data_IF_647486629894
#
_entry.id   IF_647486629894
#
_cell.length_a   1.000
_cell.length_b   1.000
_cell.length_c   1.000
_cell.angle_alpha   90.00
_cell.angle_beta   90.00
_cell.angle_gamma   90.00
#
_symmetry.space_group_name_H-M   'P 1'
#
loop_
_entity.id
_entity.type
_entity.pdbx_description
1 polymer ?
#
# COMPACT_ATOMS: atom_id res chain seq x y z
N UNK A 1 18.58 10.75 27.25
CA UNK A 1 19.54 9.29 27.93
C UNK A 1 19.15 8.56 26.89
N UNK A 2 18.16 8.47 26.61
CA UNK A 2 17.39 7.37 25.57
C UNK A 2 17.96 7.51 24.20
N UNK A 3 18.11 8.07 23.60
CA UNK A 3 19.03 8.93 21.91
C UNK A 3 20.28 8.87 22.29
N UNK A 4 20.83 8.93 23.23
CA UNK A 4 22.44 8.35 23.38
C UNK A 4 22.84 6.58 23.63
N UNK A 5 21.54 5.88 24.08
CA UNK A 5 21.72 4.72 24.56
C UNK A 5 21.52 4.12 23.39
N UNK A 6 20.61 4.57 22.46
CA UNK A 6 20.16 3.81 21.50
C UNK A 6 21.39 3.58 20.34
N UNK A 7 22.06 5.00 20.27
CA UNK A 7 23.04 5.37 19.19
C UNK A 7 24.57 4.33 19.90
N UNK A 8 24.30 4.33 20.87
CA UNK A 8 25.45 3.42 21.23
C UNK A 8 24.98 1.80 21.23
N UNK A 9 24.08 1.44 21.33
CA UNK A 9 23.43 0.02 20.89
C UNK A 9 23.75 -0.85 19.20
N UNK A 10 23.56 0.69 18.90
CA UNK A 10 23.96 0.42 17.47
C UNK A 10 25.34 0.49 17.06
N UNK A 11 26.14 1.04 17.22
CA UNK A 11 27.52 1.02 17.27
C UNK A 11 27.96 0.02 17.91
N UNK A 12 27.76 -0.46 18.88
CA UNK A 12 28.04 -1.73 19.44
C UNK A 12 27.80 -2.65 19.23
N UNK A 13 26.82 -3.04 18.31
CA UNK A 13 26.24 -3.99 17.35
C UNK A 13 27.19 -4.15 16.10
N UNK A 14 27.32 -3.13 15.32
CA UNK A 14 28.18 -2.51 14.35
C UNK A 14 29.84 -3.05 14.43
N UNK A 15 30.45 -2.86 15.99
CA UNK A 15 31.86 -3.10 16.07
C UNK A 15 32.37 -4.05 16.40
N UNK A 16 31.68 -5.73 17.31
CA UNK A 16 31.78 -7.14 16.94
C UNK A 16 31.18 -7.43 15.98
N UNK A 17 31.47 -7.32 14.57
CA UNK A 17 30.59 -7.92 13.20
C UNK A 17 32.31 -8.12 12.52
N UNK A 18 33.58 -7.40 13.03
CA UNK A 18 34.64 -7.58 12.13
C UNK A 18 35.56 -8.71 12.19
N UNK A 19 34.43 -9.62 12.46
CA UNK A 19 35.41 -10.66 11.95
C UNK A 19 34.65 -11.67 10.51
N UNK A 20 35.57 -11.49 10.03
CA UNK A 20 35.07 -12.12 8.40
C UNK A 20 34.69 -13.30 8.36
N UNK A 21 32.99 -13.73 8.07
CA UNK A 21 33.40 -15.09 8.48
C UNK A 21 33.59 -15.75 6.99
N UNK A 22 34.08 -16.92 6.54
CA UNK A 22 34.65 -17.28 5.30
C UNK A 22 33.20 -17.55 4.54
N UNK A 23 33.23 -17.38 3.29
CA UNK A 23 32.00 -17.44 2.31
C UNK A 23 31.53 -18.78 1.93
N UNK A 24 30.38 -18.82 2.33
CA UNK A 24 29.70 -20.05 2.26
C UNK A 24 29.81 -20.31 0.86
N UNK A 25 30.06 -21.66 -0.01
CA UNK A 25 30.07 -21.20 -1.41
C UNK A 25 29.51 -22.21 -2.32
N UNK A 26 28.07 -22.13 -1.59
CA UNK A 26 26.84 -22.99 -1.91
C UNK A 26 25.68 -22.16 -2.52
N UNK A 27 25.74 -21.53 -4.15
CA UNK A 27 24.46 -21.46 -4.43
C UNK A 27 24.41 -19.67 -4.28
N UNK A 28 25.61 -18.78 -3.60
CA UNK A 28 25.52 -17.78 -3.71
C UNK A 28 25.49 -16.81 -4.82
N UNK A 29 24.51 -16.09 -4.98
CA UNK A 29 24.84 -14.82 -6.00
C UNK A 29 24.73 -14.00 -5.23
N UNK A 30 25.80 -13.02 -5.83
CA UNK A 30 26.46 -12.00 -4.85
C UNK A 30 25.23 -10.94 -5.39
N UNK A 31 24.75 -11.01 -6.54
CA UNK A 31 24.14 -9.86 -7.57
C UNK A 31 23.31 -10.08 -8.27
N UNK A 32 21.85 -9.58 -7.78
CA UNK A 32 20.14 -9.82 -8.54
C UNK A 32 19.87 -8.67 -8.84
N UNK A 33 19.59 -8.63 -10.29
CA UNK A 33 19.01 -7.89 -10.61
C UNK A 33 17.42 -8.13 -11.38
N UNK A 34 16.52 -7.28 -11.62
CA UNK A 34 15.31 -7.94 -11.68
C UNK A 34 14.06 -6.77 -11.56
N UNK A 35 12.92 -7.58 -11.40
CA UNK A 35 11.95 -6.27 -10.88
C UNK A 35 10.57 -7.07 -11.51
N UNK A 36 9.37 -5.76 -11.77
CA UNK A 36 8.16 -5.97 -11.60
C UNK A 36 7.45 -5.33 -12.32
N UNK A 37 6.13 -5.28 -13.36
CA UNK A 37 5.58 -4.49 -13.93
C UNK A 37 4.25 -4.72 -14.20
N UNK A 38 3.23 -3.91 -14.67
CA UNK A 38 2.28 -4.21 -15.03
C UNK A 38 1.74 -3.10 -16.43
N UNK A 39 0.93 -3.94 -17.47
CA UNK A 39 0.06 -2.85 -18.51
C UNK A 39 -1.48 -3.35 -18.35
N UNK A 40 -2.47 -1.93 -17.85
CA UNK A 40 -3.31 -2.53 -18.12
C UNK A 40 -4.53 -1.43 -18.52
N UNK A 41 -5.89 -2.10 -19.41
CA UNK A 41 -7.11 -1.47 -19.85
C UNK A 41 -7.83 -1.67 -19.21
N UNK A 42 -8.56 -0.76 -18.56
CA UNK A 42 -9.82 -0.24 -18.22
C UNK A 42 -10.51 0.38 -18.70
N UNK A 43 -12.27 0.02 -18.66
CA UNK A 43 -13.29 0.52 -19.41
C UNK A 43 -14.32 0.58 -18.30
N UNK A 44 -14.33 1.92 -17.84
CA UNK A 44 -15.02 2.65 -16.78
C UNK A 44 -16.40 2.93 -16.74
N UNK A 45 -17.16 2.71 -16.49
CA UNK A 45 -18.81 3.48 -16.26
C UNK A 45 -18.55 3.95 -15.00
N UNK A 46 -18.83 4.87 -14.80
CA UNK A 46 -18.19 5.51 -13.29
C UNK A 46 -19.96 6.11 -12.80
N UNK A 47 -20.71 6.26 -14.01
CA UNK A 47 -22.13 6.75 -13.63
C UNK A 47 -22.39 8.29 -12.91
N UNK A 48 -22.98 8.46 -12.12
CA UNK A 48 -22.90 9.87 -11.62
C UNK A 48 -21.63 10.50 -10.51
N UNK A 49 -21.11 11.34 -11.04
CA UNK A 49 -20.34 12.05 -10.02
C UNK A 49 -20.93 11.88 -8.66
N UNK A 50 -19.95 11.44 -7.47
CA UNK A 50 -20.53 10.69 -5.77
C UNK A 50 -19.99 12.08 -5.01
N UNK A 51 -19.23 13.01 -5.62
CA UNK A 51 -19.42 14.44 -4.97
C UNK A 51 -20.09 15.57 -5.02
N UNK A 52 -20.22 15.77 -6.69
CA UNK A 52 -21.18 16.72 -7.76
C UNK A 52 -22.48 16.56 -8.22
N UNK A 53 -22.81 15.22 -8.10
CA UNK A 53 -23.78 14.77 -8.12
C UNK A 53 -24.49 14.56 -9.65
N UNK A 54 -25.64 14.49 -9.81
CA UNK A 54 -26.02 14.62 -11.27
C UNK A 54 -27.08 16.21 -11.53
N UNK A 55 -25.90 17.39 -12.13
CA UNK A 55 -26.40 17.96 -12.53
C UNK A 55 -26.40 18.33 -14.26
N UNK A 56 -27.79 19.34 -14.65
CA UNK A 56 -27.87 19.02 -15.46
C UNK A 56 -26.48 20.25 -16.50
N UNK A 57 -25.86 19.11 -17.36
CA UNK A 57 -24.73 19.38 -18.28
C UNK A 57 -23.41 18.91 -17.95
N UNK A 58 -23.56 18.25 -16.56
CA UNK A 58 -22.06 17.38 -16.07
C UNK A 58 -21.95 16.34 -17.29
N UNK A 59 -20.93 16.11 -17.83
CA UNK A 59 -20.48 14.80 -18.38
C UNK A 59 -20.36 13.40 -17.12
N UNK A 60 -21.12 12.71 -18.04
CA UNK A 60 -20.57 11.41 -17.53
C UNK A 60 -19.30 10.85 -17.16
N UNK A 61 -19.19 10.15 -15.83
CA UNK A 61 -17.59 9.78 -15.41
C UNK A 61 -17.03 8.38 -16.42
N UNK A 62 -17.46 8.42 -17.49
CA UNK A 62 -16.72 7.23 -18.37
C UNK A 62 -15.73 7.74 -18.83
N UNK A 63 -14.81 6.82 -18.57
CA UNK A 63 -13.66 6.74 -18.60
C UNK A 63 -12.80 5.51 -19.45
N UNK A 64 -11.97 5.45 -20.49
CA UNK A 64 -11.90 4.28 -20.67
C UNK A 64 -10.19 4.85 -20.93
N UNK A 65 -9.53 4.10 -20.59
CA UNK A 65 -8.03 4.10 -20.35
C UNK A 65 -6.96 3.30 -20.59
N UNK A 66 -5.42 3.47 -20.76
CA UNK A 66 -4.93 2.37 -21.38
C UNK A 66 -2.93 2.58 -20.60
N UNK A 67 -2.86 1.57 -19.68
CA UNK A 67 -1.78 2.67 -18.76
C UNK A 67 -0.66 1.19 -18.37
N UNK A 68 0.30 2.21 -18.39
CA UNK A 68 1.92 1.71 -17.27
C UNK A 68 1.79 1.62 -15.91
N UNK A 69 0.85 1.23 -15.14
CA UNK A 69 0.60 1.70 -13.73
C UNK A 69 2.31 1.94 -12.91
N UNK A 70 2.73 0.77 -13.55
CA UNK A 70 3.91 0.61 -12.45
C UNK A 70 4.98 -0.23 -13.08
N UNK A 71 6.29 -0.04 -12.92
CA UNK A 71 7.46 -0.40 -14.12
C UNK A 71 8.36 -0.56 -12.95
N UNK A 72 8.92 -1.21 -12.10
CA UNK A 72 9.90 -1.45 -10.95
C UNK A 72 11.13 -1.90 -11.43
N UNK A 73 12.56 -1.59 -11.36
CA UNK A 73 13.49 -2.13 -10.98
C UNK A 73 13.67 -2.35 -9.25
N UNK A 74 14.10 -3.64 -9.56
CA UNK A 74 15.05 -4.27 -8.13
C UNK A 74 16.50 -4.70 -8.49
N UNK A 75 17.52 -4.44 -7.11
CA UNK A 75 18.33 -5.18 -7.03
C UNK A 75 18.98 -5.15 -6.11
N UNK A 76 19.56 -6.59 -5.53
CA UNK A 76 20.11 -6.87 -4.70
C UNK A 76 21.99 -6.95 -4.62
N UNK A 77 22.81 -6.29 -3.95
CA UNK A 77 24.01 -6.56 -3.68
C UNK A 77 24.57 -7.31 -2.36
N UNK A 78 25.23 -7.78 -2.60
CA UNK A 78 25.84 -8.78 -1.02
C UNK A 78 27.34 -8.51 -1.02
N UNK A 79 28.02 -7.36 -0.08
CA UNK A 79 28.88 -7.28 0.15
C UNK A 79 29.76 -8.74 0.95
N UNK A 80 28.92 -8.78 1.65
CA UNK A 80 29.83 -10.68 2.11
C UNK A 80 28.26 -11.34 2.25
N UNK A 81 27.95 -12.44 2.51
CA UNK A 81 26.77 -13.41 2.98
C UNK A 81 25.80 -12.49 3.57
N UNK A 82 26.27 -12.15 4.82
CA UNK A 82 26.11 -11.66 5.74
C UNK A 82 25.54 -9.80 5.78
N UNK A 83 26.07 -8.87 4.63
CA UNK A 83 26.02 -7.81 4.14
C UNK A 83 25.28 -7.47 2.97
N UNK A 84 23.68 -7.21 3.35
CA UNK A 84 23.16 -7.08 2.02
C UNK A 84 22.64 -5.66 1.58
N UNK A 85 22.78 -5.37 0.30
CA UNK A 85 22.32 -4.06 -0.43
C UNK A 85 20.92 -4.60 -0.64
N UNK A 86 19.92 -3.63 -0.54
CA UNK A 86 18.56 -3.83 -1.66
C UNK A 86 17.91 -2.76 -1.68
N UNK A 87 17.80 -2.38 -2.68
CA UNK A 87 17.22 -1.43 -3.62
C UNK A 87 16.09 -1.90 -4.33
N UNK A 88 14.54 -0.87 -4.87
CA UNK A 88 13.88 -1.24 -5.71
C UNK A 88 13.95 0.58 -6.28
N UNK A 89 13.43 0.81 -7.37
CA UNK A 89 13.42 1.89 -8.14
C UNK A 89 11.67 1.82 -9.05
N UNK A 90 10.72 2.81 -8.39
CA UNK A 90 9.57 2.52 -8.93
C UNK A 90 9.12 3.85 -10.11
N UNK A 91 8.99 3.28 -11.48
CA UNK A 91 8.33 4.54 -12.34
C UNK A 91 6.60 4.09 -12.73
N UNK A 92 6.23 5.44 -11.65
CA UNK A 92 4.87 4.88 -11.88
C UNK A 92 4.33 5.97 -13.25
N UNK A 93 3.07 5.55 -13.87
CA UNK A 93 3.09 6.03 -15.20
C UNK A 93 4.00 6.79 -16.07
N UNK A 94 4.49 5.89 -16.32
CA UNK A 94 6.03 6.11 -16.93
C UNK A 94 7.10 6.87 -16.28
N UNK A 95 6.78 7.21 -15.34
CA UNK A 95 7.92 8.04 -14.56
C UNK A 95 7.57 9.67 -14.94
N UNK A 96 8.62 10.46 -14.19
CA UNK A 96 8.50 11.98 -14.41
C UNK A 96 8.36 12.46 -15.67
N UNK A 97 7.19 13.31 -15.88
CA UNK A 97 6.86 13.91 -17.07
C UNK A 97 5.66 15.05 -16.63
N UNK A 98 5.63 15.96 -17.92
CA UNK A 98 4.57 16.82 -17.73
C UNK A 98 3.43 16.68 -18.96
N UNK A 99 2.49 17.20 -18.67
CA UNK A 99 1.11 16.88 -20.17
C UNK A 99 0.76 17.91 -19.71
N UNK A 100 0.00 18.24 -20.88
CA UNK A 100 -0.53 19.46 -20.52
C UNK A 100 -2.07 18.67 -20.99
N UNK A 101 -3.42 19.52 -19.65
CA UNK A 101 -4.58 18.31 -19.86
C UNK A 101 -5.64 20.19 -20.26
N UNK A 102 -6.30 20.06 -20.88
CA UNK A 102 -7.57 20.91 -21.14
C UNK A 102 -8.37 21.10 -20.01
N UNK A 103 -8.63 22.04 -18.93
CA UNK A 103 -9.97 21.64 -18.23
C UNK A 103 -10.75 22.66 -18.31
N UNK A 104 -11.72 22.43 -18.25
CA UNK A 104 -12.68 23.08 -18.30
C UNK A 104 -13.14 23.95 -17.17
N UNK A 105 -12.91 24.97 -16.94
CA UNK A 105 -12.86 25.98 -15.66
C UNK A 105 -14.43 26.30 -15.31
N UNK A 106 -14.91 26.55 -14.45
CA UNK A 106 -16.14 26.81 -13.74
C UNK A 106 -16.77 28.09 -14.45
N UNK A 107 -16.33 28.62 -15.45
CA UNK A 107 -17.08 29.88 -16.24
C UNK A 107 -17.15 28.82 -17.86
N UNK A 108 -16.78 27.76 -18.29
CA UNK A 108 -17.23 26.90 -19.20
C UNK A 108 -15.70 27.27 -20.14
N UNK A 109 -14.91 27.87 -20.31
CA UNK A 109 -13.65 28.31 -20.51
C UNK A 109 -12.43 26.98 -20.32
N UNK A 110 -11.70 26.84 -21.53
CA UNK A 110 -10.82 25.73 -21.22
C UNK A 110 -9.39 26.73 -21.21
N UNK A 111 -8.98 26.23 -19.98
CA UNK A 111 -7.69 26.16 -19.31
C UNK A 111 -6.51 24.77 -20.14
N UNK A 112 -5.45 25.51 -20.37
CA UNK A 112 -4.48 24.14 -20.44
C UNK A 112 -3.66 24.17 -19.01
N UNK A 113 -3.90 23.34 -18.46
CA UNK A 113 -2.90 23.29 -17.19
C UNK A 113 -2.03 22.39 -17.49
N UNK A 114 -0.62 22.44 -16.80
CA UNK A 114 0.35 21.38 -16.89
C UNK A 114 0.20 20.18 -15.63
N UNK A 115 -0.13 19.24 -16.09
CA UNK A 115 0.41 18.17 -14.99
C UNK A 115 1.61 17.94 -15.09
N UNK A 116 1.62 17.29 -14.06
CA UNK A 116 2.77 16.28 -13.86
C UNK A 116 2.29 15.00 -13.63
N UNK A 117 2.88 14.65 -14.75
CA UNK A 117 2.51 12.86 -15.12
C UNK A 117 3.57 11.98 -14.22
N UNK A 118 2.97 10.66 -13.88
CA UNK A 118 3.92 10.30 -13.24
C UNK A 118 4.82 10.68 -12.11
N UNK A 119 5.29 9.02 -11.56
CA UNK A 119 6.46 9.20 -10.30
C UNK A 119 7.43 8.45 -10.52
N UNK A 120 9.04 8.86 -10.62
CA UNK A 120 10.05 8.06 -9.89
C UNK A 120 10.33 8.11 -8.80
N UNK A 121 10.37 7.11 -7.76
CA UNK A 121 10.65 7.04 -6.74
C UNK A 121 11.18 5.52 -6.34
N UNK A 122 12.03 5.98 -5.30
CA UNK A 122 12.95 5.00 -4.49
C UNK A 122 12.14 4.30 -3.87
N UNK A 123 11.42 2.99 -3.96
CA UNK A 123 10.76 2.19 -2.88
C UNK A 123 10.89 1.81 -1.81
N UNK A 124 12.27 1.08 -1.92
CA UNK A 124 13.45 0.85 -1.18
C UNK A 124 14.67 1.16 -1.25
N UNK A 125 15.11 1.21 -0.41
CA UNK A 125 16.49 1.36 -0.20
C UNK A 125 17.27 1.33 1.27
N UNK A 126 17.80 -0.07 1.42
CA UNK A 126 18.27 -0.58 2.68
C UNK A 126 19.63 -1.68 2.68
N UNK A 127 20.32 -1.56 3.73
CA UNK A 127 21.48 -2.19 4.11
C UNK A 127 20.63 -3.52 5.16
N UNK A 128 20.85 -4.95 5.08
CA UNK A 128 20.61 -5.83 5.93
C UNK A 128 21.87 -6.34 6.34
N UNK A 129 22.12 -6.26 7.85
CA UNK A 129 23.24 -6.83 8.53
C UNK A 129 22.27 -8.26 8.74
N UNK A 130 22.99 -9.48 8.34
CA UNK A 130 22.21 -11.18 8.92
C UNK A 130 23.16 -11.45 9.88
N UNK A 131 22.83 -11.52 11.13
CA UNK A 131 22.97 -11.95 12.85
C UNK A 131 22.96 -13.57 12.80
N UNK A 132 21.99 -13.97 12.92
CA UNK A 132 21.50 -15.04 13.28
C UNK A 132 19.95 -15.41 12.85
N UNK A 133 20.00 -16.47 12.15
CA UNK A 133 17.72 -16.74 11.74
C UNK A 133 16.91 -16.06 12.72
N UNK A 134 17.14 -16.20 13.97
CA UNK A 134 16.11 -15.28 14.76
C UNK A 134 16.37 -14.09 14.92
N UNK A 135 17.13 -13.12 14.31
CA UNK A 135 17.69 -11.89 15.27
C UNK A 135 18.33 -11.44 13.28
N UNK A 136 17.70 -10.19 13.03
CA UNK A 136 18.58 -10.02 11.69
C UNK A 136 18.27 -8.28 12.17
N UNK A 137 19.17 -7.08 11.69
CA UNK A 137 19.14 -6.07 11.55
C UNK A 137 18.96 -5.20 9.88
N UNK A 138 18.26 -4.32 9.79
CA UNK A 138 18.19 -3.50 8.13
C UNK A 138 17.51 -2.10 8.84
N UNK A 139 18.69 -1.09 7.96
CA UNK A 139 18.45 -0.13 7.97
C UNK A 139 18.07 0.85 6.63
N UNK A 140 17.60 1.56 7.10
CA UNK A 140 17.52 2.89 5.31
C UNK A 140 16.09 3.16 4.86
N UNK A 141 15.25 3.28 3.88
CA UNK A 141 14.05 3.38 3.71
C UNK A 141 13.10 2.21 3.61
N UNK A 142 12.29 1.72 4.31
CA UNK A 142 11.80 0.60 4.42
C UNK A 142 10.30 -0.02 3.71
N UNK A 143 9.77 -0.74 3.54
CA UNK A 143 8.42 -0.86 3.54
C UNK A 143 7.63 -1.67 5.07
N UNK A 144 6.59 -0.10 5.26
CA UNK A 144 5.45 -0.66 6.61
C UNK A 144 5.18 -2.04 6.20
N UNK A 145 5.32 -3.09 7.13
CA UNK A 145 4.35 -4.28 7.39
C UNK A 145 3.11 -4.16 7.85
N UNK A 146 2.34 -3.12 7.63
CA UNK A 146 0.79 -3.13 7.48
C UNK A 146 -0.10 -3.45 6.50
N UNK A 147 -1.03 -4.40 6.69
CA UNK A 147 -1.56 -4.80 5.83
C UNK A 147 -0.94 -5.47 4.92
N UNK A 148 -2.08 -6.46 4.03
CA UNK A 148 -1.36 -7.24 3.23
C UNK A 148 -1.34 -6.99 2.03
N UNK A 149 -2.26 -6.27 1.27
CA UNK A 149 -1.43 -5.64 -0.47
C UNK A 149 -0.55 -4.58 -0.29
N UNK A 150 -0.68 -3.84 1.22
CA UNK A 150 0.69 -3.25 0.95
C UNK A 150 1.95 -3.80 0.90
N UNK A 151 2.16 -4.94 1.82
CA UNK A 151 3.19 -5.74 2.07
C UNK A 151 3.59 -6.60 0.74
N UNK A 152 2.40 -7.24 0.17
CA UNK A 152 2.24 -8.16 -1.13
C UNK A 152 1.99 -7.45 -2.46
N UNK A 153 2.54 -6.29 -2.47
CA UNK A 153 1.78 -5.06 -3.38
C UNK A 153 2.23 -5.30 -4.98
N UNK A 154 3.36 -6.39 -5.49
CA UNK A 154 3.05 -6.83 -6.56
C UNK A 154 1.91 -6.95 -7.30
N UNK A 155 2.19 -7.12 -8.67
CA UNK A 155 0.60 -7.36 -9.03
C UNK A 155 0.41 -8.68 -9.49
N UNK A 156 1.57 -9.86 -9.49
CA UNK A 156 1.12 -10.74 -9.59
C UNK A 156 0.53 -11.46 -8.63
N UNK A 157 0.75 -11.25 -7.19
CA UNK A 157 -0.07 -10.98 -6.09
C UNK A 157 -1.52 -11.61 -5.81
N UNK A 158 -1.77 -10.34 -6.58
CA UNK A 158 -3.46 -10.23 -6.40
C UNK A 158 -4.10 -10.36 -7.96
N UNK A 159 -5.41 -10.81 -7.82
CA UNK A 159 -5.99 -11.30 -8.50
C UNK A 159 -7.04 -10.43 -9.95
N UNK A 160 -6.74 -9.53 -9.51
CA UNK A 160 -7.51 -8.03 -9.96
C UNK A 160 -6.70 -7.90 -10.93
N UNK A 161 -6.88 -7.40 -12.31
CA UNK A 161 -6.39 -6.31 -13.12
C UNK A 161 -5.57 -4.88 -12.84
N UNK A 162 -6.75 -4.64 -11.16
CA UNK A 162 -5.80 -3.64 -10.29
C UNK A 162 -6.09 -3.67 -9.13
N UNK A 163 -4.81 -3.25 -8.70
CA UNK A 163 -4.83 -3.39 -6.89
C UNK A 163 -6.14 -3.43 -5.73
N UNK A 164 -6.19 -4.00 -5.42
CA UNK A 164 -7.29 -3.69 -4.13
C UNK A 164 -7.04 -1.92 -3.51
N UNK A 165 -8.62 -1.57 -3.45
CA UNK A 165 -8.71 -0.48 -3.05
C UNK A 165 -8.48 0.38 -1.92
N UNK A 166 -9.16 -0.57 -0.78
CA UNK A 166 -9.31 -0.05 0.63
C UNK A 166 -7.80 -0.27 1.44
N UNK A 167 -6.86 -0.62 0.56
CA UNK A 167 -5.54 -0.54 1.73
C UNK A 167 -4.50 1.03 1.49
N UNK A 168 -5.19 0.91 -0.16
CA UNK A 168 -4.98 2.33 -0.73
C UNK A 168 -5.15 3.44 -0.86
N UNK A 169 -6.55 3.29 -0.12
CA UNK A 169 -7.58 4.76 -0.16
C UNK A 169 -7.00 4.84 1.37
N UNK A 170 -6.86 3.88 2.42
CA UNK A 170 -7.08 4.62 3.51
C UNK A 170 -5.67 4.70 4.13
N UNK A 171 -4.15 3.89 4.09
CA UNK A 171 -2.94 3.92 4.29
C UNK A 171 -2.30 4.45 3.19
N UNK A 172 -1.12 4.77 3.01
CA UNK A 172 -0.14 5.04 1.89
C UNK A 172 0.00 3.59 1.30
N UNK A 173 0.41 3.62 0.11
CA UNK A 173 0.36 2.37 -0.42
C UNK A 173 1.07 2.59 -1.89
N UNK A 174 2.30 2.05 -2.32
CA UNK A 174 2.98 1.66 -1.03
C UNK A 174 3.34 2.16 -0.06
N UNK A 175 4.03 1.22 0.90
CA UNK A 175 3.86 2.12 2.74
C UNK A 175 5.18 2.28 2.94
N UNK A 176 6.52 3.56 2.67
CA UNK A 176 7.63 2.86 3.30
C UNK A 176 8.01 3.87 3.51
N UNK A 177 8.79 4.31 4.62
CA UNK A 177 9.87 4.75 5.30
C UNK A 177 11.04 4.64 5.81
N UNK A 178 11.62 5.90 6.43
CA UNK A 178 13.36 5.73 6.91
C UNK A 178 12.81 5.50 7.94
N UNK A 179 14.31 4.52 8.65
CA UNK A 179 14.37 3.97 9.69
C UNK A 179 15.32 2.40 10.23
N UNK A 180 14.97 2.08 10.67
CA UNK A 180 15.13 0.67 11.63
C UNK A 180 14.32 -0.46 11.98
N UNK A 181 14.67 -1.65 10.89
CA UNK A 181 13.88 -2.77 10.86
C UNK A 181 14.80 -4.02 12.37
N UNK A 182 13.87 -4.73 12.65
CA UNK A 182 14.77 -5.69 13.40
C UNK A 182 13.70 -6.91 12.83
N UNK A 183 14.43 -8.29 12.44
CA UNK A 183 13.53 -8.99 11.30
C UNK A 183 14.45 -10.52 12.22
N UNK A 184 13.13 -11.89 11.83
CA UNK A 184 13.78 -12.79 12.44
C UNK A 184 13.20 -14.12 11.83
N UNK A 185 13.01 -15.04 11.86
CA UNK A 185 12.34 -16.38 12.36
C UNK A 185 12.47 -17.13 13.33
N UNK A 186 11.60 -17.81 13.71
CA UNK A 186 11.96 -18.57 15.06
C UNK A 186 10.86 -19.75 15.16
N UNK A 187 11.14 -20.58 16.20
CA UNK A 187 10.23 -21.91 15.91
C UNK A 187 10.70 -23.30 15.10
N UNK A 188 9.91 -23.99 15.25
CA UNK A 188 9.73 -25.23 14.96
C UNK A 188 8.58 -26.40 14.33
N UNK A 189 8.68 -26.95 13.23
CA UNK A 189 7.65 -27.33 12.47
C UNK A 189 6.30 -26.51 12.21
N UNK A 190 5.33 -27.00 13.30
CA UNK A 190 4.04 -26.18 13.40
C UNK A 190 3.82 -25.42 13.54
N UNK A 191 5.03 -24.97 14.57
CA UNK A 191 5.38 -23.71 15.72
C UNK A 191 6.12 -22.79 15.07
N UNK A 192 6.32 -22.47 13.81
CA UNK A 192 6.78 -21.48 13.21
C UNK A 192 6.44 -20.20 12.45
N UNK A 193 7.12 -19.23 13.12
CA UNK A 193 6.90 -17.33 13.08
C UNK A 193 7.83 -16.90 12.56
N UNK A 194 7.30 -16.12 11.61
CA UNK A 194 8.44 -14.60 11.29
C UNK A 194 8.08 -13.49 12.02
N UNK A 195 8.82 -12.09 12.31
CA UNK A 195 8.47 -11.27 12.78
C UNK A 195 9.44 -10.57 12.23
N UNK A 196 8.65 -9.03 12.27
CA UNK A 196 9.42 -7.40 12.45
C UNK A 196 9.15 -6.63 13.03
N UNK A 197 10.13 -5.89 13.37
CA UNK A 197 9.68 -4.74 14.23
C UNK A 197 10.59 -3.50 14.02
N UNK A 198 10.01 -2.25 13.74
CA UNK A 198 10.32 -0.65 13.26
C UNK A 198 10.50 0.13 14.19
N UNK A 199 10.93 0.93 14.05
CA UNK A 199 11.29 2.81 14.48
C UNK A 199 11.56 3.23 13.29
N UNK A 200 10.51 3.73 12.79
CA UNK A 200 10.69 5.24 11.25
C UNK A 200 9.87 6.08 11.83
N UNK A 201 10.22 6.77 10.67
CA UNK A 201 9.60 8.61 10.40
C UNK A 201 8.02 7.70 10.95
N UNK A 202 7.72 8.86 11.37
CA UNK A 202 5.87 8.87 11.54
C UNK A 202 5.04 9.64 10.80
N UNK A 203 4.07 9.44 10.36
CA UNK A 203 2.89 10.39 9.82
C UNK A 203 2.55 11.67 9.97
N UNK A 204 2.60 12.54 9.10
CA UNK A 204 2.40 13.48 8.98
C UNK A 204 0.80 13.64 9.23
N UNK A 205 0.35 14.53 10.28
CA UNK A 205 -0.96 15.29 10.52
C UNK A 205 -1.67 15.91 9.16
N UNK A 206 -0.59 16.65 8.86
CA UNK A 206 -0.99 17.88 7.41
C UNK A 206 -1.79 17.12 6.34
N UNK A 207 -1.50 16.10 6.48
CA UNK A 207 -1.76 15.35 4.73
C UNK A 207 -3.19 14.48 5.40
N UNK A 208 -4.06 14.06 6.60
CA UNK A 208 -5.09 13.77 6.97
C UNK A 208 -6.40 14.96 6.20
N UNK A 209 -7.17 13.65 5.36
CA UNK A 209 -8.18 14.02 4.93
C UNK A 209 -9.68 13.03 5.35
N UNK A 210 -10.39 13.28 4.39
CA UNK A 210 -11.83 13.02 4.33
C UNK A 210 -11.97 11.79 3.56
N UNK A 211 -10.93 11.82 2.93
CA UNK A 211 -11.27 11.04 1.24
C UNK A 211 -10.19 9.06 1.80
N UNK A 212 -9.07 9.95 1.78
CA UNK A 212 -7.92 9.12 2.04
C UNK A 212 -7.62 9.05 3.30
N UNK A 213 -8.44 9.49 4.45
CA UNK A 213 -8.04 9.28 5.94
C UNK A 213 -6.50 9.53 6.00
N UNK A 214 -5.57 8.86 6.13
CA UNK A 214 -3.69 8.82 6.98
C UNK A 214 -3.21 8.69 5.65
N UNK A 215 -3.88 8.26 4.13
CA UNK A 215 -2.78 8.05 3.23
C UNK A 215 -1.66 8.89 2.90
N UNK A 216 -2.07 10.35 2.48
CA UNK A 216 -1.57 11.48 2.34
C UNK A 216 -0.11 12.14 3.14
N UNK A 217 -0.67 11.54 5.06
CA UNK A 217 0.25 11.34 5.55
C UNK A 217 1.35 11.32 5.40
N UNK A 218 1.85 10.16 4.83
CA UNK A 218 3.21 9.83 4.26
C UNK A 218 4.53 10.67 4.17
N UNK A 219 5.47 10.57 4.75
CA UNK A 219 6.73 11.72 4.67
C UNK A 219 7.56 11.16 3.04
N UNK A 220 7.45 11.84 2.63
CA UNK A 220 8.97 11.29 1.02
C UNK A 220 10.17 11.56 1.64
N UNK A 221 11.05 10.80 0.68
CA UNK A 221 12.29 11.31 0.92
C UNK A 221 12.93 12.11 -0.45
N UNK A 222 12.31 12.54 -0.44
CA UNK A 222 12.62 14.09 -1.63
C UNK A 222 13.33 15.20 -0.71
N UNK A 223 13.06 15.38 0.56
CA UNK A 223 14.25 15.75 1.59
C UNK A 223 14.21 15.24 2.44
N UNK A 224 14.98 15.86 3.50
CA UNK A 224 14.87 15.46 5.02
C UNK A 224 13.72 14.94 5.59
N UNK A 225 12.91 13.75 6.18
CA UNK A 225 12.25 13.44 6.57
C UNK A 225 12.01 14.05 8.29
N UNK A 226 10.85 14.14 8.39
CA UNK A 226 10.60 14.95 10.06
C UNK A 226 10.57 13.84 11.04
N UNK A 227 11.40 13.46 11.69
CA UNK A 227 11.97 12.56 13.01
C UNK A 227 11.16 13.11 14.02
N UNK A 228 10.55 13.86 14.21
CA UNK A 228 10.54 14.44 15.52
C UNK A 228 9.75 13.36 16.79
N UNK A 229 8.81 12.70 15.85
CA UNK A 229 8.25 11.65 16.64
C UNK A 229 7.84 10.47 15.74
N UNK A 230 8.74 9.73 15.85
CA UNK A 230 9.23 8.41 15.35
C UNK A 230 7.76 7.45 15.77
N UNK A 231 7.34 6.11 14.54
CA UNK A 231 6.55 5.63 14.87
C UNK A 231 7.20 4.07 15.17
N UNK A 232 6.25 3.32 15.69
CA UNK A 232 6.56 1.87 15.59
C UNK A 232 5.60 1.16 15.11
N UNK A 233 6.38 -0.10 14.74
CA UNK A 233 5.37 -0.82 13.68
C UNK A 233 6.29 -2.45 14.31
N UNK A 234 4.91 -3.18 14.14
CA UNK A 234 5.22 -4.96 14.69
C UNK A 234 4.51 -5.53 13.57
N UNK A 235 4.81 -6.60 13.29
CA UNK A 235 3.94 -7.70 12.79
C UNK A 235 4.43 -9.18 12.91
N UNK A 236 3.79 -9.81 13.16
CA UNK A 236 3.95 -10.98 13.24
C UNK A 236 3.05 -12.16 12.55
N UNK A 237 3.51 -13.17 11.83
CA UNK A 237 3.10 -14.17 10.85
C UNK A 237 3.51 -15.48 11.16
N UNK A 238 2.81 -16.39 10.96
CA UNK A 238 2.68 -18.13 11.63
C UNK A 238 2.47 -17.80 10.16
N UNK A 239 3.67 -19.10 10.20
CA UNK A 239 4.05 -19.88 8.89
C UNK A 239 4.52 -21.41 9.06
N UNK A 240 3.32 -22.01 10.25
CA UNK A 240 3.95 -23.70 10.37
C UNK A 240 3.41 -24.46 9.65
N UNK A 241 2.14 -24.07 9.10
CA UNK A 241 1.55 -24.97 8.14
C UNK A 241 1.61 -24.84 6.46
N UNK A 242 2.15 -25.59 5.69
CA UNK A 242 2.58 -25.62 4.54
C UNK A 242 1.39 -24.84 3.94
N UNK A 243 1.75 -23.66 2.85
CA UNK A 243 0.56 -22.92 2.36
C UNK A 243 -0.01 -21.68 3.04
N UNK A 244 -0.22 -22.18 4.07
CA UNK A 244 -1.26 -20.98 5.41
C UNK A 244 0.30 -20.06 5.73
N UNK A 245 -0.60 -18.82 5.73
CA UNK A 245 0.37 -17.65 6.50
C UNK A 245 -0.72 -16.84 7.21
N UNK A 246 -1.02 -16.64 8.49
CA UNK A 246 -1.40 -15.91 9.12
C UNK A 246 -0.69 -14.86 9.55
N UNK A 247 -1.02 -13.59 9.66
CA UNK A 247 -0.18 -11.75 9.69
C UNK A 247 -1.09 -11.50 10.83
N UNK A 248 -0.32 -10.90 11.84
CA UNK A 248 -0.74 -9.33 12.47
C UNK A 248 -0.09 -8.17 12.37
N UNK A 249 -0.44 -7.02 12.28
CA UNK A 249 0.58 -6.21 12.20
C UNK A 249 -0.32 -5.09 13.22
N UNK A 250 0.78 -3.98 13.71
CA UNK A 250 0.49 -2.78 14.42
C UNK A 250 1.29 -1.55 14.15
N UNK A 251 0.53 -0.39 13.48
CA UNK A 251 1.44 0.72 13.78
C UNK A 251 1.35 1.55 14.57
N UNK A 252 2.03 2.37 15.60
CA UNK A 252 1.45 3.31 16.45
C UNK A 252 2.85 4.48 16.10
N UNK A 253 2.09 5.61 15.98
CA UNK A 253 2.51 6.86 15.86
C UNK A 253 2.08 7.75 17.10
N UNK A 254 2.82 8.32 18.36
CA UNK A 254 2.50 8.76 19.70
C UNK A 254 1.71 10.15 19.37
N UNK A 255 2.52 10.90 17.86
CA UNK A 255 2.27 12.45 17.81
C UNK A 255 2.22 12.79 16.24
N UNK A 256 1.61 12.42 15.56
CA UNK A 256 1.64 12.80 14.13
C UNK A 256 1.34 14.07 13.58
N UNK A 257 0.87 15.12 14.69
CA UNK A 257 1.00 16.65 14.93
C UNK A 257 2.82 17.26 14.58
N UNK A 258 3.27 16.94 15.98
CA UNK A 258 4.42 16.40 16.03
C UNK A 258 5.65 16.39 14.45
N UNK A 259 5.07 16.22 13.70
CA UNK A 259 5.45 15.49 12.62
C UNK A 259 5.33 16.59 11.14
N UNK A 260 4.47 17.46 11.57
CA UNK A 260 3.87 18.48 10.49
C UNK A 260 5.22 19.29 10.37
N UNK A 261 4.24 20.35 8.74
CA UNK A 261 5.59 21.19 8.41
C UNK A 261 5.09 22.63 8.92
N UNK A 262 6.15 23.25 9.21
CA UNK A 262 5.87 24.80 9.74
C UNK A 262 4.93 25.59 9.14
N UNK A 263 4.25 25.12 8.48
CA UNK A 263 2.78 25.75 7.44
C UNK A 263 1.69 26.07 8.60
N UNK A 264 1.50 24.46 8.98
CA UNK A 264 -0.07 24.31 10.38
C UNK A 264 0.77 23.40 11.12
N UNK A 265 0.50 23.82 12.50
CA UNK A 265 1.10 23.61 13.49
C UNK A 265 -0.16 22.97 14.60
N UNK A 266 -0.13 21.96 15.46
CA UNK A 266 -1.27 21.25 16.34
C UNK A 266 -1.12 21.64 17.55
N UNK A 267 -0.13 22.48 18.36
CA UNK A 267 0.50 23.00 19.42
C UNK A 267 -0.87 22.85 20.39
N UNK A 268 -2.26 23.52 19.68
CA UNK A 268 -3.26 23.83 20.68
C UNK A 268 -4.38 22.38 21.01
N UNK A 269 -3.78 21.75 19.60
CA UNK A 269 -5.19 19.97 19.91
C UNK A 269 -4.12 19.31 20.85
N UNK A 270 -2.64 19.15 21.01
CA UNK A 270 -1.91 18.51 21.62
C UNK A 270 -0.77 17.25 20.91
N UNK A 271 -1.33 16.18 21.33
CA UNK A 271 -1.04 15.12 20.80
C UNK A 271 -2.03 14.35 19.93
N UNK A 272 -2.12 13.96 18.62
CA UNK A 272 -2.27 13.55 17.76
C UNK A 272 -2.06 12.10 17.51
N UNK A 273 -2.43 10.80 18.63
CA UNK A 273 -1.67 10.06 18.00
C UNK A 273 -2.76 9.04 16.83
N UNK A 274 -2.15 8.60 16.20
CA UNK A 274 -2.29 7.20 15.52
C UNK A 274 -1.89 6.01 15.32
N UNK A 275 -3.18 4.82 15.61
CA UNK A 275 -3.12 3.58 15.74
C UNK A 275 -4.22 2.78 14.46
N UNK A 276 -2.68 1.77 13.62
CA UNK A 276 -3.05 1.12 12.44
C UNK A 276 -3.29 0.15 13.00
N UNK A 277 -3.78 -1.23 12.89
CA UNK A 277 -3.69 -2.47 12.82
C UNK A 277 -4.58 -3.23 12.09
N UNK A 278 -4.20 -4.32 11.22
CA UNK A 278 -4.08 -4.98 10.02
C UNK A 278 -4.26 -6.97 11.10
N UNK A 279 -5.18 -7.58 10.20
CA UNK A 279 -4.96 -9.08 10.34
C UNK A 279 -5.47 -9.77 8.79
N UNK A 280 -4.35 -10.46 8.32
CA UNK A 280 -4.47 -11.09 7.55
C UNK A 280 -4.16 -12.91 7.24
N UNK A 281 -4.48 -13.24 5.97
CA UNK A 281 -4.62 -14.73 5.89
C UNK A 281 -4.09 -14.81 4.50
N UNK A 282 -3.24 -15.93 4.29
CA UNK A 282 -2.71 -16.03 2.85
C UNK A 282 -2.77 -17.82 3.11
N UNK A 283 -4.09 -18.89 1.98
CA UNK A 283 -3.76 -19.88 1.39
C UNK A 283 -3.44 -20.36 0.24
N UNK A 284 -2.47 -20.69 -0.18
CA UNK A 284 -1.73 -20.82 -1.49
C UNK A 284 -1.45 -23.37 -1.67
N UNK A 285 -2.00 -23.37 -2.50
CA UNK A 285 -1.74 -24.71 -2.67
C UNK A 285 -1.84 -24.94 -4.10
N UNK A 286 -1.50 -26.46 -4.40
CA UNK A 286 -2.04 -26.61 -6.10
C UNK A 286 -3.27 -26.35 -6.64
N UNK A 287 -4.41 -26.16 -5.72
CA UNK A 287 -6.03 -26.23 -6.29
C UNK A 287 -6.37 -24.73 -5.90
N UNK A 288 -6.01 -24.07 -4.98
CA UNK A 288 -6.25 -22.87 -4.05
C UNK A 288 -5.45 -21.84 -3.60
N UNK A 289 -5.69 -20.88 -4.32
CA UNK A 289 -5.61 -19.25 -4.15
C UNK A 289 -6.46 -18.69 -3.05
N UNK A 290 -6.18 -18.52 -1.63
CA UNK A 290 -6.96 -17.53 -1.43
C UNK A 290 -6.21 -16.50 -0.37
N UNK A 291 -6.97 -15.31 -0.38
CA UNK A 291 -6.36 -14.25 0.69
C UNK A 291 -7.46 -13.13 1.46
N UNK A 292 -7.25 -13.34 2.68
CA UNK A 292 -8.10 -12.20 3.35
C UNK A 292 -7.24 -11.07 4.37
N UNK A 293 -7.93 -9.87 3.99
CA UNK A 293 -7.30 -9.20 5.01
C UNK A 293 -8.36 -7.93 5.56
N UNK A 294 -7.76 -7.33 7.03
CA UNK A 294 -9.12 -6.78 7.42
C UNK A 294 -7.88 -5.52 8.26
N UNK A 295 -8.23 -4.44 8.05
CA UNK A 295 -7.73 -3.33 8.12
C UNK A 295 -8.10 -1.95 8.83
N UNK A 296 -7.56 -1.53 10.38
CA UNK A 296 -8.65 -0.52 10.83
C UNK A 296 -7.70 0.33 11.85
N UNK A 297 -8.17 1.36 11.91
CA UNK A 297 -7.49 2.18 12.87
C UNK A 297 -7.98 3.40 13.74
N UNK A 298 -7.44 4.27 14.60
CA UNK A 298 -7.92 5.39 15.20
C UNK A 298 -7.44 6.76 15.07
N UNK A 299 -7.59 7.54 15.07
CA UNK A 299 -7.02 9.37 15.10
C UNK A 299 -7.29 9.80 16.36
N UNK A 300 -6.76 9.74 17.09
CA UNK A 300 -7.30 11.25 18.14
C UNK A 300 -7.59 12.40 18.08
N UNK A 301 -8.67 12.95 18.78
CA UNK A 301 -9.05 14.59 18.49
C UNK A 301 -8.86 14.43 16.65
N UNK A 302 -9.69 13.99 15.97
CA UNK A 302 -10.01 14.04 14.71
C UNK A 302 -10.87 15.33 14.46
N UNK A 303 -11.98 15.83 15.16
CA UNK A 303 -12.39 16.99 15.11
C UNK A 303 -12.25 18.19 15.08
N UNK A 304 -10.87 17.85 16.46
CA UNK A 304 -10.26 19.21 15.85
C UNK A 304 -9.04 19.05 15.06
N UNK A 305 -8.52 18.21 14.39
CA UNK A 305 -7.80 17.98 13.39
C UNK A 305 -8.45 18.44 12.53
N UNK A 306 -9.22 17.61 11.97
CA UNK A 306 -10.49 18.46 11.15
C UNK A 306 -11.06 19.60 10.43
N UNK A 307 -10.74 20.07 11.78
CA UNK A 307 -11.00 21.51 12.17
C UNK A 307 -10.13 22.51 11.64
N UNK A 308 -8.95 21.98 11.58
CA UNK A 308 -7.32 22.76 11.24
C UNK A 308 -6.83 22.29 9.80
N UNK A 309 -7.37 20.88 9.63
CA UNK A 309 -6.73 20.74 7.94
C UNK A 309 -8.02 21.33 6.79
N UNK A 310 -8.94 21.48 7.41
CA UNK A 310 -10.16 22.22 6.73
C UNK A 310 -9.54 23.75 6.51
N UNK A 311 -8.63 24.10 6.75
CA UNK A 311 -8.41 25.63 6.92
C UNK A 311 -6.81 25.47 6.20
N UNK A 312 -6.47 24.57 5.05
CA UNK A 312 -5.32 24.31 4.84
C UNK A 312 -5.50 24.76 2.87
N UNK A 313 -4.84 25.55 2.69
CA UNK A 313 -4.83 26.23 0.97
C UNK A 313 -5.15 24.87 0.35
N UNK A 314 -5.90 25.33 -1.09
CA UNK A 314 -5.89 24.32 -2.08
C UNK A 314 -4.85 23.91 -2.79
N UNK A 315 -3.86 25.02 -2.65
CA UNK A 315 -2.20 25.11 -3.81
C UNK A 315 -1.76 24.45 -3.08
N UNK A 316 -1.86 24.11 -1.57
CA UNK A 316 -0.78 23.18 -0.79
C UNK A 316 -0.86 21.49 -1.25
N UNK A 317 0.25 20.55 -1.35
CA UNK A 317 -0.10 19.30 -1.85
C UNK A 317 -1.12 18.57 0.12
N UNK A 318 -1.77 19.70 0.50
CA UNK A 318 -2.80 18.62 1.50
C UNK A 318 -3.97 19.17 1.36
N UNK A 319 -4.89 17.77 1.73
CA UNK A 319 -6.10 18.07 1.49
C UNK A 319 -6.80 19.05 2.82
N UNK A 320 -7.97 20.01 1.70
CA UNK A 320 -8.82 20.57 3.20
C UNK A 320 -10.07 19.72 3.27
N UNK A 321 -10.62 18.90 2.68
CA UNK A 321 -11.81 17.89 2.56
C UNK A 321 -12.17 17.46 3.92
N UNK A 322 -13.04 18.14 4.92
CA UNK A 322 -13.37 17.75 6.00
C UNK A 322 -14.76 17.28 5.79
N UNK A 323 -15.29 16.03 6.78
CA UNK A 323 -14.46 15.88 8.15
C UNK A 323 -13.48 15.00 8.02
N UNK A 324 -12.32 14.68 9.28
CA UNK A 324 -11.30 13.61 9.34
C UNK A 324 -12.83 12.40 10.25
N UNK A 325 -12.22 11.51 10.19
CA UNK A 325 -12.85 10.30 11.17
C UNK A 325 -11.54 9.72 11.62
N UNK A 326 -12.04 9.79 13.13
CA UNK A 326 -11.93 9.44 14.09
C UNK A 326 -11.26 7.84 13.51
N UNK A 327 -12.67 7.00 13.01
CA UNK A 327 -11.93 5.45 12.60
C UNK A 327 -12.03 5.15 10.75
N UNK A 328 -10.99 4.95 10.34
CA UNK A 328 -11.60 3.63 9.00
C UNK A 328 -10.93 2.32 9.12
N UNK A 329 -11.79 1.65 8.49
CA UNK A 329 -11.71 0.12 8.41
C UNK A 329 -12.05 0.03 6.72
N UNK A 330 -10.64 -1.53 6.51
CA UNK A 330 -11.19 -1.72 4.78
C UNK A 330 -10.80 -3.58 5.31
N UNK A 331 -11.57 -4.31 4.62
CA UNK A 331 -11.36 -5.35 4.21
C UNK A 331 -11.32 -5.91 2.65
N UNK A 332 -10.80 -6.97 2.76
CA UNK A 332 -10.69 -7.60 0.94
C UNK A 332 -10.35 -9.09 1.41
N UNK A 333 -11.41 -9.79 0.63
CA UNK A 333 -11.26 -11.34 0.65
C UNK A 333 -11.39 -11.46 -0.99
N UNK A 334 -10.09 -12.50 -1.81
CA UNK A 334 -10.60 -13.13 -2.49
C UNK A 334 -10.16 -14.72 -2.73
N UNK A 335 -10.42 -15.69 -3.35
CA UNK A 335 -10.39 -16.61 -3.94
C UNK A 335 -9.96 -16.95 -5.07
N UNK A 336 -9.40 -17.70 -6.07
CA UNK A 336 -9.33 -18.28 -6.96
C UNK A 336 -9.37 -19.69 -6.89
N UNK A 337 -9.31 -20.59 -8.16
CA UNK A 337 -9.28 -21.89 -8.10
C UNK A 337 -8.49 -22.23 -9.20
N UNK A 338 -7.66 -23.35 -9.48
CA UNK A 338 -6.38 -23.59 -10.68
C UNK A 338 -7.12 -24.86 -11.30
N UNK A 339 -7.74 -24.63 -12.47
CA UNK A 339 -8.72 -25.85 -12.97
C UNK A 339 -7.92 -26.48 -13.92
N UNK A 340 -6.27 -26.33 -14.10
CA UNK A 340 -5.44 -27.47 -14.57
C UNK A 340 -5.45 -28.25 -13.65
N UNK A 341 -5.39 -28.02 -12.24
CA UNK A 341 -4.93 -29.19 -10.79
C UNK A 341 -6.34 -30.08 -10.80
N UNK A 342 -7.65 -29.21 -10.97
CA UNK A 342 -9.18 -29.32 -11.03
C UNK A 342 -9.50 -30.63 -11.87
N UNK A 343 -9.12 -30.51 -13.22
CA UNK A 343 -9.39 -31.28 -14.05
C UNK A 343 -8.13 -32.31 -14.96
N UNK A 344 -7.14 -32.18 -13.34
CA UNK A 344 -6.17 -33.12 -14.17
C UNK A 344 -5.34 -32.74 -15.03
N UNK A 345 -5.53 -31.58 -15.28
CA UNK A 345 -4.74 -31.30 -17.19
C UNK A 345 -3.31 -31.63 -17.59
N UNK A 346 -2.96 -32.47 -18.10
CA UNK A 346 -1.61 -32.78 -18.83
C UNK A 346 -0.30 -31.07 -19.02
N UNK A 347 0.21 -31.63 -19.25
CA UNK A 347 1.70 -30.74 -19.75
C UNK A 347 0.98 -29.02 -20.34
N UNK A 348 0.18 -29.71 -21.41
CA UNK A 348 -0.19 -29.02 -22.20
C UNK A 348 -1.72 -28.32 -21.77
N UNK A 349 -2.05 -28.49 -20.69
CA UNK A 349 -3.25 -27.63 -20.14
C UNK A 349 -3.04 -26.24 -19.10
N UNK A 350 -3.64 -24.60 -19.94
CA UNK A 350 -2.96 -23.77 -19.35
C UNK A 350 -3.39 -24.08 -18.05
N UNK A 351 -2.68 -22.99 -17.11
CA UNK A 351 -2.79 -22.76 -15.68
C UNK A 351 -3.94 -21.36 -15.97
N UNK A 352 -4.94 -21.83 -15.92
CA UNK A 352 -6.27 -20.38 -15.48
C UNK A 352 -6.81 -20.79 -14.50
N UNK A 353 -6.88 -19.77 -13.38
CA UNK A 353 -7.53 -19.18 -12.51
C UNK A 353 -8.93 -18.23 -12.44
N UNK A 354 -10.04 -18.88 -12.36
CA UNK A 354 -11.39 -18.31 -12.15
C UNK A 354 -11.26 -17.77 -10.87
N UNK A 355 -11.45 -16.26 -10.66
CA UNK A 355 -11.49 -15.89 -9.44
C UNK A 355 -12.63 -15.37 -9.06
N UNK A 356 -12.83 -14.94 -7.43
CA UNK A 356 -13.94 -14.05 -6.98
C UNK A 356 -13.22 -12.96 -5.61
N UNK A 357 -13.75 -11.91 -5.77
CA UNK A 357 -12.99 -10.93 -4.37
C UNK A 357 -14.18 -10.14 -4.15
N UNK A 358 -14.40 -9.93 -3.30
CA UNK A 358 -14.83 -8.86 -2.31
C UNK A 358 -14.48 -7.99 -1.71
N UNK A 359 -14.44 -6.78 -1.68
CA UNK A 359 -13.88 -5.79 -0.65
C UNK A 359 -15.07 -4.35 -0.44
N UNK A 360 -14.60 -4.34 0.61
CA UNK A 360 -15.13 -3.15 1.43
C UNK A 360 -14.23 -2.23 2.34
N UNK A 361 -14.47 -0.52 1.99
CA UNK A 361 -13.45 -0.22 2.84
C UNK A 361 -14.35 1.47 3.52
N UNK A 362 -13.71 1.98 4.23
CA UNK A 362 -14.84 3.00 4.37
C UNK A 362 -13.85 3.99 5.25
N UNK A 363 -13.17 5.46 4.66
CA UNK A 363 -12.59 6.05 4.97
C UNK A 363 -13.06 6.73 6.07
N UNK A 364 -14.44 6.58 6.57
CA UNK A 364 -15.82 7.86 7.04
C UNK A 364 -16.07 6.73 7.80
N UNK A 365 -15.67 5.59 8.63
CA UNK A 365 -16.57 4.74 9.54
C UNK A 365 -17.29 5.11 10.91
N UNK A 366 -16.38 5.92 11.60
CA UNK A 366 -17.03 7.22 12.66
C UNK A 366 -16.30 8.62 13.37
N UNK A 367 -16.83 9.20 13.39
CA UNK A 367 -16.91 10.38 13.48
C UNK A 367 -16.24 10.52 15.15
N UNK A 368 -15.88 11.63 15.72
CA UNK A 368 -15.32 11.98 16.73
C UNK A 368 -16.14 13.36 17.46
N UNK A 369 -16.73 13.42 18.38
CA UNK A 369 -17.48 14.85 18.95
C UNK A 369 -18.99 15.26 17.59
N UNK A 370 -19.24 15.80 17.02
CA UNK A 370 -20.26 16.21 16.10
C UNK A 370 -19.83 15.52 14.88
N UNK A 371 -19.13 15.26 13.92
CA UNK A 371 -18.35 15.24 13.23
C UNK A 371 -19.84 14.32 12.00
N UNK A 372 -20.31 14.72 11.23
CA UNK A 372 -21.01 14.19 10.22
C UNK A 372 -20.73 13.06 9.40
N UNK A 373 -20.43 12.11 8.95
CA UNK A 373 -19.51 10.82 8.62
C UNK A 373 -20.26 10.59 6.99
N UNK A 374 -19.30 11.33 6.12
CA UNK A 374 -19.51 11.19 4.85
C UNK A 374 -19.86 9.84 3.43
N UNK A 375 -20.68 9.34 4.11
CA UNK A 375 -21.43 7.84 3.53
C UNK A 375 -21.47 7.74 2.10
N UNK A 376 -20.72 8.96 1.09
CA UNK A 376 -19.64 8.75 -0.17
C UNK A 376 -18.50 8.12 -0.40
N UNK A 377 -18.02 8.70 0.80
CA UNK A 377 -16.48 7.97 1.00
C UNK A 377 -16.71 6.27 1.35
N UNK A 378 -17.65 5.48 1.48
CA UNK A 378 -17.83 4.04 1.35
C UNK A 378 -18.21 3.72 0.44
N UNK A 379 -17.28 2.34 0.03
CA UNK A 379 -17.58 1.48 -0.93
C UNK A 379 -17.24 0.16 -0.17
N UNK A 380 -18.06 -0.14 -1.71
CA UNK A 380 -18.32 -1.94 -1.43
C UNK A 380 -18.37 -2.62 -3.21
N UNK A 381 -17.45 -3.41 -3.20
CA UNK A 381 -16.69 -3.85 -4.54
C UNK A 381 -16.83 -5.38 -4.39
N UNK A 382 -17.45 -5.81 -5.96
CA UNK A 382 -17.17 -7.16 -5.73
C UNK A 382 -16.24 -7.12 -7.64
N UNK A 383 -15.39 -8.63 -7.73
CA UNK A 383 -15.12 -8.34 -8.74
C UNK A 383 -14.38 -9.84 -9.01
N UNK A 384 -14.57 -10.19 -10.60
CA UNK A 384 -14.74 -11.54 -11.24
C UNK A 384 -14.27 -11.73 -12.01
N UNK A 385 -13.24 -12.81 -12.48
CA UNK A 385 -12.52 -12.91 -13.46
C UNK A 385 -11.81 -14.37 -13.86
N UNK A 386 -10.57 -13.90 -14.48
CA UNK A 386 -9.96 -14.76 -15.06
C UNK A 386 -8.09 -14.85 -14.66
N UNK A 387 -7.59 -15.12 -14.48
CA UNK A 387 -5.97 -15.45 -14.47
C UNK A 387 -5.52 -16.36 -15.24
N UNK A 388 -4.67 -16.40 -16.50
CA UNK A 388 -3.79 -17.38 -17.16
C UNK A 388 -2.42 -16.77 -16.65
N UNK A 389 -1.82 -18.08 -16.40
CA UNK A 389 -0.81 -18.09 -15.82
C UNK A 389 0.00 -18.34 -17.10
N UNK A 390 0.49 -17.29 -17.86
CA UNK A 390 1.11 -17.90 -19.09
C UNK A 390 2.13 -18.69 -18.95
N UNK A 391 3.14 -18.20 -18.12
CA UNK A 391 4.42 -18.76 -17.20
C UNK A 391 4.24 -18.36 -15.80
N UNK A 392 5.50 -18.96 -14.89
CA UNK A 392 5.11 -18.92 -13.53
C UNK A 392 5.37 -17.47 -13.03
N UNK A 393 5.98 -16.76 -13.68
CA UNK A 393 6.10 -14.90 -13.16
C UNK A 393 5.62 -14.52 -14.47
N UNK A 394 4.61 -14.97 -15.15
CA UNK A 394 3.90 -14.01 -16.36
C UNK A 394 2.17 -14.23 -16.11
N UNK A 395 1.61 -13.12 -15.84
CA UNK A 395 0.05 -13.56 -16.13
C UNK A 395 -0.51 -12.69 -16.94
N UNK A 396 -1.48 -12.75 -17.51
CA UNK A 396 -2.18 -12.28 -18.34
C UNK A 396 -3.51 -12.53 -17.21
N UNK A 397 -4.47 -11.13 -16.95
CA UNK A 397 -5.23 -10.90 -16.34
C UNK A 397 -6.49 -10.38 -17.19
N UNK A 398 -8.50 -10.55 -16.70
CA UNK A 398 -9.32 -10.40 -17.12
C UNK A 398 -10.27 -10.17 -16.29
N UNK A 399 -10.71 -9.44 -15.73
CA UNK A 399 -12.02 -9.50 -15.11
C UNK A 399 -13.01 -8.31 -14.90
N UNK A 400 -14.12 -8.50 -14.46
CA UNK A 400 -15.39 -7.48 -14.01
C UNK A 400 -15.91 -6.98 -13.27
N UNK A 401 -15.95 -5.81 -12.89
CA UNK A 401 -16.04 -4.93 -10.95
C UNK A 401 -17.17 -4.73 -10.95
N UNK A 402 -17.87 -4.77 -9.94
CA UNK A 402 -19.15 -4.05 -9.63
C UNK A 402 -19.03 -3.48 -8.43
N UNK A 403 -19.01 -2.07 -8.53
CA UNK A 403 -18.55 -1.12 -7.29
C UNK A 403 -19.75 -0.20 -6.89
N UNK A 404 -20.23 -0.31 -5.64
CA UNK A 404 -21.20 0.53 -5.21
C UNK A 404 -20.40 1.85 -4.48
N UNK A 405 -21.12 2.45 -3.95
CA UNK A 405 -20.60 4.11 -4.12
C UNK A 405 -21.77 4.62 -2.72
N UNK A 406 -21.59 4.78 -1.24
CA UNK A 406 -22.62 5.05 -0.36
C UNK A 406 -22.71 6.85 -1.10
N UNK A 407 -24.17 7.25 -1.08
CA UNK A 407 -24.43 8.43 -1.20
C UNK A 407 -25.32 9.34 -0.61
N UNK A 408 -24.61 10.54 -0.29
CA UNK A 408 -25.87 11.25 0.36
C UNK A 408 -27.44 11.64 0.16
N UNK A 409 -28.25 11.79 0.76
CA UNK A 409 -29.78 11.98 0.69
C UNK A 409 -29.59 13.51 -0.23
N UNK A 410 -28.72 13.71 -0.77
CA UNK A 410 -29.25 15.34 -1.36
C UNK A 410 -28.72 14.73 -2.95
N UNK A 411 -28.56 13.98 -3.17
CA UNK A 411 -28.42 13.68 -4.45
C UNK A 411 -29.32 12.41 -5.14
N UNK A 412 -30.33 12.00 -4.30
CA UNK A 412 -31.65 11.82 -4.70
C UNK A 412 -31.82 10.42 -5.42
N UNK A 413 -30.97 9.94 -5.15
CA UNK A 413 -31.50 8.17 -5.93
C UNK A 413 -30.30 7.33 -5.47
N UNK A 414 -31.59 6.83 -4.60
CA UNK A 414 -31.02 5.19 -3.51
C UNK A 414 -30.07 5.63 -2.79
N UNK A 415 -29.35 4.72 -2.00
CA UNK A 415 -28.85 4.46 -1.19
C UNK A 415 -27.06 4.61 -1.51
N UNK A 416 -27.13 3.48 -2.68
CA UNK A 416 -25.85 3.84 -3.69
C UNK A 416 -25.90 4.18 -5.20
N UNK A 417 -24.66 4.26 -5.59
CA UNK A 417 -24.40 5.01 -7.02
C UNK A 417 -23.65 3.91 -7.46
N UNK A 418 -23.70 3.11 -8.65
CA UNK A 418 -23.48 2.20 -9.30
C UNK A 418 -22.23 2.24 -10.41
N UNK A 419 -20.65 2.31 -10.10
CA UNK A 419 -19.52 2.10 -10.81
C UNK A 419 -19.50 0.89 -11.36
N UNK A 420 -19.22 0.74 -12.70
CA UNK A 420 -18.67 -0.87 -13.29
C UNK A 420 -17.66 -1.05 -13.99
N UNK A 421 -16.61 -1.70 -14.22
CA UNK A 421 -15.29 -1.59 -14.67
C UNK A 421 -14.75 -2.87 -15.33
N UNK A 422 -14.77 -2.89 -16.69
CA UNK A 422 -13.94 -4.32 -17.47
C UNK A 422 -12.88 -3.71 -17.48
N UNK A 423 -11.81 -4.63 -16.81
CA UNK A 423 -10.07 -4.74 -16.68
C UNK A 423 -9.48 -5.64 -17.91
N UNK A 424 -8.53 -5.67 -17.93
CA UNK A 424 -7.78 -6.50 -18.69
C UNK A 424 -6.28 -6.02 -19.03
N UNK A 425 -5.31 -7.21 -17.95
CA UNK A 425 -4.05 -6.40 -17.68
C UNK A 425 -3.08 -7.80 -18.38
N UNK A 426 -1.78 -7.25 -18.03
CA UNK A 426 -0.52 -8.11 -17.96
C UNK A 426 0.63 -7.68 -17.43
N UNK A 427 0.67 -8.66 -16.37
CA UNK A 427 2.00 -8.52 -15.25
C UNK A 427 2.88 -10.10 -15.14
N UNK A 428 4.24 -9.44 -14.56
CA UNK A 428 5.43 -9.88 -14.37
C UNK A 428 5.89 -9.54 -13.69
N UNK A 429 7.05 -10.58 -12.60
CA UNK A 429 7.79 -10.84 -12.00
C UNK A 429 9.00 -11.27 -12.27
N UNK A 430 10.19 -11.02 -12.04
CA UNK A 430 11.14 -12.10 -12.19
C UNK A 430 12.77 -11.06 -12.43
N UNK A 431 13.97 -12.48 -11.20
CA UNK A 431 15.28 -11.88 -11.34
C UNK A 431 15.59 -12.16 -13.16
N UNK A 432 16.18 -10.93 -13.62
CA UNK A 432 16.34 -11.53 -15.06
C UNK A 432 17.61 -11.82 -14.86
N UNK A 433 18.86 -11.43 -14.01
CA UNK A 433 20.15 -11.73 -14.28
C UNK A 433 20.67 -12.24 -12.47
N UNK A 434 21.38 -13.18 -12.47
CA UNK A 434 22.17 -13.73 -11.21
C UNK A 434 23.68 -13.90 -11.68
N UNK A 435 24.15 -13.23 -10.72
CA UNK A 435 26.00 -13.53 -10.71
C UNK A 435 26.66 -13.66 -9.31
#
# INVERSE_FOLDING_TARGET
>A
MMKRLFLLLVISLMTNAMKAAEPDTIGYNKFRFGGYGEMVANFKDYGINRFYGHKEGNAKQNHNTISIPRFVLAFDYKFTPKWILGAEIEFEYGGTGTSYELENTENGEYETEVEKGGEVALEHLHITRMIIPEFNVRVGHLIVPVGLTNEHHEPINFFGSSRPEGEMTIIPCTWHETGIEFLGKFGKGYATFDYEAMIVTGLNANGFDRNNWVRKGKQGIFEGDNFTCPAYVARLNYTGVPGLRLGGSIYYCPNTGANSDKLVTYDEIGKIPVTIWSLDAQYVDRYVTARFNYLSGNIAHADQLGAKNGKLSNKSGYSRLTPIAKRAVSYNAEVGVNLKSIFRGGKGFPVIYPFAQYEYYNPQEKGEGMDVMDARCQVSKWNFGLNWRALPNLVVKADYTTRQIGTSKVFGKGPYNSENEFGIGVAYIGWFFKK
#
